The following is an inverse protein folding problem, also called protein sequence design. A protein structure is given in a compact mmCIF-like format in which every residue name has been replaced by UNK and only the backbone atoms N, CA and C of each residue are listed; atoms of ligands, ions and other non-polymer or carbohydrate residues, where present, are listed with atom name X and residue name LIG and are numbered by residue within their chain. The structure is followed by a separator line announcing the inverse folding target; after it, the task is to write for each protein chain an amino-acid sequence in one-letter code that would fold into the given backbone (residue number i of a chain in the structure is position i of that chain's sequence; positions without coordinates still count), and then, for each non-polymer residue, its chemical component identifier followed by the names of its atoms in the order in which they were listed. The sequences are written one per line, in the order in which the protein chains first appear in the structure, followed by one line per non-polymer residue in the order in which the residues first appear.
data_IF_487604889310
#
_entry.id   IF_487604889310
#
_cell.length_a   1.000
_cell.length_b   1.000
_cell.length_c   1.000
_cell.angle_alpha   90.00
_cell.angle_beta   90.00
_cell.angle_gamma   90.00
#
_symmetry.space_group_name_H-M   'P 1'
#
loop_
_entity.id
_entity.type
_entity.pdbx_description
1 polymer ?
#
# COMPACT_ATOMS: atom_id res chain seq x y z
N UNK A 1 69.31 -33.03 15.63
CA UNK A 1 67.75 -33.29 14.98
C UNK A 1 67.35 -31.88 15.89
N UNK A 2 67.02 -30.98 14.66
CA UNK A 2 65.88 -30.12 15.26
C UNK A 2 64.51 -29.92 14.57
N UNK A 3 63.64 -30.39 14.65
CA UNK A 3 62.35 -30.35 14.56
C UNK A 3 61.29 -29.40 13.86
N UNK A 4 61.14 -28.91 12.65
CA UNK A 4 60.51 -27.76 12.27
C UNK A 4 59.56 -27.29 13.27
N UNK A 5 59.21 -26.43 14.29
CA UNK A 5 58.69 -25.66 15.01
C UNK A 5 57.66 -24.75 13.69
N UNK A 6 57.54 -25.00 11.97
CA UNK A 6 57.01 -23.72 11.95
C UNK A 6 55.60 -23.86 11.29
N UNK A 7 54.91 -25.55 12.10
CA UNK A 7 53.82 -25.56 11.80
C UNK A 7 52.73 -24.75 12.74
N UNK A 8 52.97 -24.47 13.81
CA UNK A 8 52.19 -23.47 15.13
C UNK A 8 51.71 -22.34 14.54
N UNK A 9 52.80 -21.98 14.03
CA UNK A 9 52.67 -20.26 13.37
C UNK A 9 51.65 -20.08 12.17
N UNK A 10 52.00 -21.15 11.38
CA UNK A 10 50.69 -21.17 9.70
C UNK A 10 49.61 -21.49 10.33
N UNK A 11 49.06 -22.51 11.12
CA UNK A 11 48.04 -22.46 12.14
C UNK A 11 47.38 -21.42 12.89
N UNK A 12 48.13 -20.69 13.63
CA UNK A 12 47.45 -18.99 14.47
C UNK A 12 46.70 -17.72 13.23
N UNK A 13 48.05 -18.09 12.18
CA UNK A 13 48.03 -17.23 11.30
C UNK A 13 46.62 -17.31 10.18
N UNK A 14 46.01 -18.51 10.00
CA UNK A 14 45.04 -19.35 9.29
C UNK A 14 44.06 -19.14 10.43
N UNK A 15 43.85 -19.41 11.52
CA UNK A 15 43.20 -18.97 12.59
C UNK A 15 42.45 -17.52 12.79
N UNK A 16 43.54 -16.81 12.77
CA UNK A 16 43.14 -15.49 12.94
C UNK A 16 42.45 -14.98 12.03
N UNK A 17 42.65 -15.16 10.42
CA UNK A 17 42.26 -15.14 9.08
C UNK A 17 41.23 -15.32 9.58
N UNK A 18 40.60 -16.29 9.63
CA UNK A 18 39.05 -17.11 9.69
C UNK A 18 38.65 -16.87 11.02
N UNK A 19 39.23 -16.08 12.21
CA UNK A 19 38.14 -14.99 12.73
C UNK A 19 37.78 -13.66 12.34
N UNK A 20 38.83 -13.16 11.64
CA UNK A 20 38.24 -12.05 11.58
C UNK A 20 37.33 -12.13 9.82
N UNK A 21 37.25 -13.38 9.68
CA UNK A 21 36.40 -13.13 8.10
C UNK A 21 34.63 -13.69 8.91
N UNK A 22 34.97 -14.21 10.24
CA UNK A 22 33.67 -14.59 11.07
C UNK A 22 32.98 -13.26 11.57
N UNK A 23 34.00 -12.00 12.19
CA UNK A 23 33.83 -11.09 12.31
C UNK A 23 33.39 -10.68 11.60
N UNK A 24 33.76 -10.43 10.52
CA UNK A 24 32.84 -9.57 9.39
C UNK A 24 31.48 -9.96 8.64
N UNK A 25 31.24 -11.63 8.81
CA UNK A 25 29.82 -12.53 8.28
C UNK A 25 28.80 -11.73 9.11
N UNK A 26 29.32 -11.47 10.80
CA UNK A 26 28.44 -11.03 11.54
C UNK A 26 28.42 -9.35 11.89
N UNK A 27 29.18 -9.21 11.33
CA UNK A 27 29.09 -7.54 11.53
C UNK A 27 28.17 -6.91 10.20
N UNK A 28 28.20 -7.59 9.02
CA UNK A 28 27.80 -7.31 7.37
C UNK A 28 26.09 -7.39 7.85
N UNK A 29 25.24 -7.65 8.77
CA UNK A 29 23.76 -7.64 9.17
C UNK A 29 22.90 -6.13 9.80
N UNK A 30 24.32 -5.54 10.54
CA UNK A 30 24.54 -4.41 11.42
C UNK A 30 24.66 -3.34 10.04
N UNK A 31 25.29 -3.64 9.16
CA UNK A 31 24.94 -2.45 8.18
C UNK A 31 23.74 -2.18 6.90
N UNK A 32 23.32 -3.64 6.55
CA UNK A 32 22.34 -3.57 5.73
C UNK A 32 20.89 -4.08 6.67
N UNK A 33 20.42 -2.74 6.78
CA UNK A 33 18.75 -2.60 6.94
C UNK A 33 18.31 -3.67 6.28
N UNK A 34 18.51 -5.11 6.78
CA UNK A 34 17.71 -6.38 6.41
C UNK A 34 16.85 -6.73 7.65
N UNK A 35 15.93 -6.01 8.16
CA UNK A 35 15.04 -6.53 8.85
C UNK A 35 13.71 -6.47 7.87
N UNK A 36 12.93 -7.22 7.10
CA UNK A 36 11.68 -7.14 6.28
C UNK A 36 10.51 -6.95 7.23
N UNK A 37 10.63 -6.87 8.39
CA UNK A 37 9.61 -6.73 8.88
C UNK A 37 9.29 -4.92 9.37
N UNK A 38 10.25 -4.50 10.03
CA UNK A 38 10.94 -3.15 9.55
C UNK A 38 10.60 -2.27 8.85
N UNK A 39 10.81 -3.24 7.71
CA UNK A 39 10.83 -2.38 6.36
C UNK A 39 9.22 -2.08 5.73
N UNK A 40 8.73 -3.46 6.38
CA UNK A 40 7.16 -3.31 5.73
C UNK A 40 6.75 -1.73 6.94
N UNK A 41 6.63 -2.50 8.15
CA UNK A 41 6.26 -1.15 9.14
C UNK A 41 6.47 0.10 8.67
N UNK A 42 7.75 0.43 8.34
CA UNK A 42 8.10 1.98 8.17
C UNK A 42 7.24 1.98 6.29
N UNK A 43 7.07 1.03 5.63
CA UNK A 43 6.62 1.52 4.59
C UNK A 43 5.25 1.81 4.50
N UNK A 44 4.81 0.64 5.07
CA UNK A 44 2.87 1.04 5.65
C UNK A 44 2.78 2.70 6.59
N UNK A 45 3.68 2.65 7.10
CA UNK A 45 3.69 3.97 8.45
C UNK A 45 3.69 5.13 7.28
N UNK A 46 4.72 5.05 6.28
CA UNK A 46 4.41 6.03 5.10
C UNK A 46 2.93 6.34 4.42
N UNK A 47 2.65 5.07 3.79
CA UNK A 47 1.55 5.10 2.95
C UNK A 47 0.38 5.64 4.23
N UNK A 48 0.29 5.37 5.63
CA UNK A 48 -0.73 5.97 6.58
C UNK A 48 -0.60 7.17 6.41
N UNK A 49 0.33 7.93 6.65
CA UNK A 49 0.92 9.67 6.76
C UNK A 49 0.56 10.21 5.46
N UNK A 50 0.82 9.49 3.93
CA UNK A 50 0.03 9.89 3.06
C UNK A 50 -1.48 9.73 3.24
N UNK A 51 -2.21 9.01 3.92
CA UNK A 51 -3.27 8.24 3.38
C UNK A 51 -4.12 10.07 4.54
N UNK A 52 -3.76 10.32 5.12
CA UNK A 52 -3.93 11.09 6.17
C UNK A 52 -4.03 12.51 5.88
N UNK A 53 -2.91 12.86 5.10
CA UNK A 53 -2.39 13.92 4.14
C UNK A 53 -3.61 14.17 3.27
N UNK A 54 -3.65 13.39 2.45
CA UNK A 54 -4.90 13.11 1.58
C UNK A 54 -6.03 13.58 1.81
N UNK A 55 -6.32 12.71 3.20
CA UNK A 55 -8.13 12.82 3.73
C UNK A 55 -8.05 14.42 4.27
N UNK A 56 -7.32 14.72 4.89
CA UNK A 56 -7.40 16.39 5.87
C UNK A 56 -7.27 17.06 4.01
N UNK A 57 -6.53 17.41 2.86
CA UNK A 57 -6.57 17.95 1.69
C UNK A 57 -8.47 17.84 1.33
N UNK A 58 -9.00 16.56 1.04
CA UNK A 58 -9.76 16.01 0.47
C UNK A 58 -10.89 16.65 1.34
N UNK A 59 -11.21 16.95 2.55
CA UNK A 59 -12.02 17.38 3.68
C UNK A 59 -12.17 18.92 4.10
N UNK A 60 -10.78 19.12 3.48
CA UNK A 60 -11.10 20.93 2.89
C UNK A 60 -11.11 21.29 1.77
N UNK A 61 -10.88 20.65 1.00
CA UNK A 61 -11.25 21.03 -0.57
C UNK A 61 -12.11 20.26 -1.49
N UNK A 62 -13.26 19.40 -0.83
CA UNK A 62 -14.38 18.28 -1.40
C UNK A 62 -14.32 18.11 -2.84
N UNK A 63 -12.87 17.47 -3.00
CA UNK A 63 -12.65 17.15 -4.35
C UNK A 63 -11.53 16.20 -4.86
N UNK A 64 -11.54 15.87 -5.93
CA UNK A 64 -10.73 14.92 -5.93
C UNK A 64 -8.99 15.19 -6.11
N UNK A 65 -8.31 13.80 -5.39
CA UNK A 65 -6.72 14.35 -4.96
C UNK A 65 -6.34 13.28 -6.24
N UNK A 66 -5.70 14.27 -7.27
CA UNK A 66 -5.13 13.31 -8.51
C UNK A 66 -4.34 12.41 -8.68
N UNK A 67 -3.41 12.49 -7.07
CA UNK A 67 -1.88 11.96 -7.03
C UNK A 67 -0.56 12.30 -6.80
N UNK A 68 -0.80 13.73 -6.98
CA UNK A 68 0.70 14.69 -6.70
C UNK A 68 0.58 14.65 -5.73
N UNK A 69 1.89 14.30 -4.96
CA UNK A 69 2.16 13.85 -3.41
C UNK A 69 2.81 15.67 -3.47
N UNK A 70 3.41 16.20 -4.50
CA UNK A 70 4.15 17.73 -4.03
C UNK A 70 2.62 19.14 -3.82
N UNK A 71 1.46 18.51 -4.54
CA UNK A 71 0.52 19.48 -3.94
C UNK A 71 0.12 19.13 -2.56
N UNK A 72 0.42 17.98 -1.62
CA UNK A 72 0.43 17.97 -0.62
C UNK A 72 1.77 18.62 0.59
N UNK A 73 2.69 18.39 -0.27
CA UNK A 73 3.99 18.88 0.27
C UNK A 73 4.25 20.52 0.37
N UNK A 74 3.52 21.57 -0.72
CA UNK A 74 3.21 22.61 -0.90
C UNK A 74 2.29 23.29 -0.47
N UNK A 75 1.11 22.38 0.11
CA UNK A 75 -0.12 22.96 0.52
C UNK A 75 -0.38 23.13 1.55
N UNK A 76 -0.03 24.25 2.50
CA UNK A 76 -0.19 24.92 3.85
C UNK A 76 -1.65 24.15 4.71
N UNK A 77 -1.24 23.48 5.63
CA UNK A 77 -2.94 23.27 6.37
C UNK A 77 -3.12 23.89 7.64
N UNK A 78 -4.31 24.55 6.86
CA UNK A 78 -4.99 25.25 7.87
C UNK A 78 -5.00 24.88 9.32
N UNK A 79 -5.55 23.70 9.36
CA UNK A 79 -5.69 23.28 10.56
C UNK A 79 -4.40 22.62 11.65
N UNK A 80 -3.02 23.09 10.56
CA UNK A 80 -2.11 21.96 11.41
C UNK A 80 -0.76 23.25 11.42
N UNK A 81 0.20 22.68 11.83
CA UNK A 81 1.65 23.59 11.92
C UNK A 81 2.06 22.65 10.38
N UNK A 82 2.43 23.64 9.44
CA UNK A 82 3.49 23.42 8.28
C UNK A 82 2.08 22.87 6.89
N UNK A 83 2.74 22.20 5.92
CA UNK A 83 1.84 21.48 4.93
C UNK A 83 1.61 20.44 5.44
N UNK A 84 0.38 19.67 3.93
CA UNK A 84 -0.57 18.25 4.45
C UNK A 84 0.93 17.31 4.64
N UNK A 85 1.69 17.18 3.67
CA UNK A 85 2.58 16.60 4.15
C UNK A 85 4.02 17.09 4.12
N UNK A 86 5.13 16.77 5.03
CA UNK A 86 5.70 17.06 5.73
C UNK A 86 7.23 16.80 4.80
N UNK A 87 7.63 15.47 4.67
CA UNK A 87 8.55 15.29 4.10
C UNK A 87 8.21 14.00 3.10
N UNK A 88 9.35 14.22 1.92
CA UNK A 88 9.74 13.23 0.94
C UNK A 88 9.89 11.97 1.52
N UNK A 89 9.08 10.55 1.35
CA UNK A 89 9.75 9.72 1.89
C UNK A 89 9.82 8.31 1.18
N UNK A 90 10.15 7.39 0.86
CA UNK A 90 10.23 6.36 -0.08
C UNK A 90 10.17 5.14 0.78
N UNK A 91 9.84 4.25 0.02
CA UNK A 91 9.86 2.42 0.54
C UNK A 91 11.17 2.23 0.49
N UNK A 92 11.51 1.38 2.30
CA UNK A 92 12.83 1.28 2.61
C UNK A 92 13.28 0.08 1.69
N UNK A 93 12.79 -0.42 1.29
CA UNK A 93 13.15 -1.41 0.34
C UNK A 93 14.21 -0.80 -1.28
N UNK A 94 14.07 0.40 -1.19
CA UNK A 94 14.61 0.71 -2.22
C UNK A 94 15.85 1.35 -1.69
N UNK A 95 16.76 0.68 -2.18
CA UNK A 95 18.22 0.92 -1.49
C UNK A 95 18.71 2.18 -2.95
N UNK A 96 18.36 3.11 -2.83
CA UNK A 96 18.86 4.58 -3.15
C UNK A 96 17.64 5.20 -4.40
N UNK A 97 16.89 3.90 -5.14
CA UNK A 97 16.00 4.63 -6.20
C UNK A 97 14.92 5.02 -4.70
N UNK A 98 14.60 6.83 -5.93
CA UNK A 98 13.78 7.42 -5.45
C UNK A 98 12.16 7.10 -5.96
N UNK A 99 11.33 6.71 -5.88
CA UNK A 99 10.04 5.99 -6.22
C UNK A 99 9.55 6.77 -5.20
N UNK A 100 8.16 7.54 -5.80
CA UNK A 100 7.69 7.89 -4.63
C UNK A 100 6.03 6.81 -4.85
N UNK A 101 5.07 7.14 -3.71
CA UNK A 101 4.51 6.15 -3.44
C UNK A 101 2.93 6.86 -4.29
N UNK A 102 2.02 5.76 -5.04
CA UNK A 102 1.49 6.04 -5.90
C UNK A 102 0.12 5.92 -5.34
N UNK A 103 -0.74 7.21 -5.01
CA UNK A 103 -1.67 7.85 -4.16
C UNK A 103 -2.51 8.44 -5.07
N UNK A 104 -3.93 7.64 -5.04
CA UNK A 104 -5.51 8.79 -4.85
C UNK A 104 -6.19 8.65 -4.59
N UNK A 105 -7.34 10.48 -4.37
CA UNK A 105 -8.04 10.33 -3.80
C UNK A 105 -9.80 10.58 -5.11
N UNK A 106 -10.90 9.87 -4.45
CA UNK A 106 -11.73 9.87 -4.70
C UNK A 106 -13.17 10.60 -3.96
N UNK A 107 -13.19 11.64 -4.47
CA UNK A 107 -14.81 12.32 -4.17
C UNK A 107 -15.78 11.86 -4.74
N UNK A 108 -17.08 11.66 -4.31
CA UNK A 108 -18.16 11.68 -4.85
C UNK A 108 -19.31 12.11 -3.99
N UNK A 109 -20.29 12.43 -3.87
CA UNK A 109 -21.84 13.00 -3.15
C UNK A 109 -23.00 11.91 -3.83
N UNK A 110 -24.07 12.38 -2.45
CA UNK A 110 -25.17 11.75 -2.34
C UNK A 110 -26.01 12.36 -2.00
N UNK A 111 -27.03 12.25 -2.61
CA UNK A 111 -28.10 13.44 -2.46
C UNK A 111 -29.24 12.62 -1.06
N UNK A 112 -29.13 13.12 0.00
CA UNK A 112 -29.82 12.14 1.05
C UNK A 112 -30.94 13.22 1.31
N UNK A 113 -32.45 12.94 1.53
CA UNK A 113 -33.47 13.90 2.00
C UNK A 113 -33.00 15.24 1.95
N UNK A 114 -32.94 15.95 0.93
CA UNK A 114 -32.62 16.79 0.44
C UNK A 114 -31.09 17.58 0.53
N UNK A 115 -30.44 16.75 1.52
CA UNK A 115 -28.74 16.90 1.86
C UNK A 115 -27.69 16.41 1.00
N UNK A 116 -26.75 17.46 0.50
CA UNK A 116 -25.68 16.57 -0.03
C UNK A 116 -24.58 16.14 0.97
N UNK A 117 -24.61 14.89 0.93
CA UNK A 117 -23.44 13.93 1.62
C UNK A 117 -22.50 13.77 0.79
N UNK A 118 -21.10 14.10 1.33
CA UNK A 118 -19.66 14.12 0.66
C UNK A 118 -19.24 12.82 1.09
N UNK A 119 -18.34 11.89 0.07
CA UNK A 119 -17.77 10.57 0.47
C UNK A 119 -16.55 10.32 -0.49
N UNK A 120 -15.51 10.21 0.79
CA UNK A 120 -13.98 10.33 0.02
C UNK A 120 -13.74 9.00 -0.13
N UNK A 121 -12.79 8.34 -0.50
CA UNK A 121 -12.30 7.05 -0.91
C UNK A 121 -10.96 7.31 -1.25
N UNK A 122 -9.56 6.94 -0.44
CA UNK A 122 -8.44 7.14 -0.42
C UNK A 122 -7.83 5.64 -0.87
N UNK A 123 -7.03 5.68 -2.00
CA UNK A 123 -6.02 4.58 -2.13
C UNK A 123 -4.13 5.00 -2.30
N UNK A 124 -3.24 4.60 -1.41
CA UNK A 124 -2.25 4.44 -1.33
C UNK A 124 -1.42 3.28 -1.58
N UNK A 125 -0.44 3.40 -2.76
CA UNK A 125 -0.17 2.06 -3.25
C UNK A 125 1.52 1.93 -2.48
N UNK A 126 1.93 0.72 -2.59
CA UNK A 126 3.83 0.96 -2.46
C UNK A 126 4.17 0.95 -4.16
N UNK A 127 5.67 1.46 -4.37
CA UNK A 127 5.56 1.60 -5.86
C UNK A 127 6.66 -0.14 -6.29
N UNK A 128 6.94 -0.11 -5.30
CA UNK A 128 7.57 -1.54 -5.04
C UNK A 128 6.59 -2.77 -4.91
N UNK A 129 5.05 -2.90 -4.67
CA UNK A 129 3.88 -3.50 -4.46
C UNK A 129 4.10 -4.90 -5.44
N UNK A 130 4.21 -4.76 -6.83
CA UNK A 130 4.87 -5.98 -7.70
C UNK A 130 6.10 -7.11 -6.99
N UNK A 131 6.96 -6.51 -6.06
CA UNK A 131 8.27 -7.35 -5.13
C UNK A 131 7.78 -7.64 -4.35
N UNK A 132 6.89 -6.97 -3.29
CA UNK A 132 6.55 -6.56 -1.54
C UNK A 132 5.17 -6.73 -1.81
N UNK A 133 4.40 -8.18 -1.65
CA UNK A 133 3.18 -8.14 -1.20
C UNK A 133 2.70 -8.24 -0.35
N UNK A 134 3.65 -7.29 0.65
CA UNK A 134 2.92 -7.38 2.13
C UNK A 134 3.16 -5.67 2.60
N UNK A 135 3.25 -4.85 1.70
CA UNK A 135 3.64 -3.09 1.45
C UNK A 135 1.99 -3.27 1.14
N UNK A 136 0.90 -3.52 1.61
CA UNK A 136 -0.53 -2.86 1.57
C UNK A 136 -0.97 -2.23 2.88
N UNK A 137 -1.59 -1.14 2.85
CA UNK A 137 -2.74 -0.59 4.42
C UNK A 137 -3.17 -2.12 4.72
N UNK A 138 -3.25 -2.48 5.87
CA UNK A 138 -4.23 -3.47 6.34
C UNK A 138 -5.46 -2.65 6.73
N UNK A 139 -6.39 -3.55 6.87
CA UNK A 139 -7.95 -3.24 7.27
C UNK A 139 -8.52 -2.71 8.26
N UNK A 140 -7.35 -2.83 9.38
CA UNK A 140 -7.12 -2.56 10.90
C UNK A 140 -6.96 -1.53 11.06
N UNK A 141 -6.16 -0.41 9.97
CA UNK A 141 -5.99 0.72 9.81
C UNK A 141 -7.24 1.26 9.69
N UNK A 142 -7.70 1.07 8.70
CA UNK A 142 -8.68 1.72 7.78
C UNK A 142 -10.15 1.95 9.21
N UNK A 143 -10.58 0.46 9.43
CA UNK A 143 -11.42 0.53 10.92
C UNK A 143 -11.21 1.85 12.41
N UNK A 144 -9.93 2.19 12.45
CA UNK A 144 -9.49 3.01 13.04
C UNK A 144 -9.54 4.37 12.44
N UNK A 145 -9.91 4.38 11.57
CA UNK A 145 -10.77 6.28 11.15
C UNK A 145 -11.90 6.01 10.80
N UNK A 146 -12.00 7.31 10.83
CA UNK A 146 -13.23 7.87 10.87
C UNK A 146 -13.43 7.89 8.91
N UNK A 147 -14.08 6.91 8.75
CA UNK A 147 -13.83 6.42 6.97
C UNK A 147 -15.60 6.75 6.42
N UNK A 148 -15.31 7.46 4.98
CA UNK A 148 -16.84 7.59 4.30
C UNK A 148 -17.34 6.36 3.64
N UNK A 149 -18.39 6.50 3.34
CA UNK A 149 -19.25 5.16 2.87
C UNK A 149 -18.22 5.03 1.91
N UNK A 150 -17.70 5.51 1.11
CA UNK A 150 -17.04 5.14 -0.57
C UNK A 150 -15.51 4.37 0.06
N UNK A 151 -15.24 4.93 1.10
CA UNK A 151 -13.81 4.83 2.30
C UNK A 151 -14.14 2.65 2.44
N UNK A 152 -15.06 2.82 3.01
CA UNK A 152 -15.57 1.52 3.52
C UNK A 152 -16.16 0.39 2.60
N UNK A 153 -16.64 0.94 1.37
CA UNK A 153 -16.36 0.25 -0.25
C UNK A 153 -15.32 -0.37 -0.42
N UNK A 154 -14.26 0.92 -1.22
CA UNK A 154 -12.91 0.45 -1.37
C UNK A 154 -12.02 -0.50 -0.49
N UNK A 155 -12.33 -0.54 0.48
CA UNK A 155 -11.22 -0.86 1.67
C UNK A 155 -12.05 -2.30 1.46
N UNK A 156 -13.41 -2.80 1.55
CA UNK A 156 -14.11 -4.04 1.03
C UNK A 156 -13.16 -4.69 0.11
N UNK A 157 -13.20 -3.92 -0.98
CA UNK A 157 -12.93 -4.39 -2.35
C UNK A 157 -11.05 -4.95 -2.29
N UNK A 158 -10.36 -3.52 -1.64
CA UNK A 158 -9.06 -3.70 -1.68
C UNK A 158 -8.84 -5.15 -0.78
N UNK A 159 -9.43 -5.34 0.26
CA UNK A 159 -9.53 -6.76 1.15
C UNK A 159 -9.19 -7.88 0.39
N UNK A 160 -10.32 -7.94 -0.67
CA UNK A 160 -11.09 -9.06 -1.73
C UNK A 160 -9.89 -9.08 -2.58
N UNK A 161 -9.00 -8.36 -3.31
CA UNK A 161 -8.31 -8.22 -4.23
C UNK A 161 -6.96 -9.22 -3.66
N UNK A 162 -6.56 -8.70 -2.21
CA UNK A 162 -6.02 -9.05 -1.78
C UNK A 162 -5.58 -10.85 -1.18
N UNK A 163 -6.90 -10.71 -0.82
CA UNK A 163 -7.24 -12.07 -0.89
C UNK A 163 -7.19 -13.12 -1.79
N UNK A 164 -7.32 -12.81 -2.86
CA UNK A 164 -7.61 -13.42 -4.60
C UNK A 164 -6.24 -13.49 -4.56
N UNK A 165 -4.95 -12.37 -4.53
CA UNK A 165 -3.94 -12.58 -5.34
C UNK A 165 -2.62 -12.93 -4.13
N UNK A 166 -3.40 -13.00 -2.87
CA UNK A 166 -2.11 -13.50 -1.74
C UNK A 166 -1.09 -13.15 -1.65
N UNK A 167 -0.01 -14.08 -1.75
CA UNK A 167 1.26 -13.95 -2.06
C UNK A 167 2.14 -13.15 -3.46
N UNK A 168 1.23 -13.42 -3.91
CA UNK A 168 1.64 -13.14 -5.88
C UNK A 168 1.52 -11.55 -6.01
N UNK A 169 3.11 -10.95 -5.24
CA UNK A 169 3.10 -9.70 -5.49
C UNK A 169 2.64 -9.07 -6.98
N UNK A 170 2.90 -10.05 -7.90
CA UNK A 170 2.89 -9.31 -9.40
C UNK A 170 1.50 -9.09 -9.81
N UNK A 171 0.79 -9.98 -9.44
CA UNK A 171 -1.15 -10.26 -9.78
C UNK A 171 -1.40 -8.86 -9.22
N UNK A 172 -1.05 -8.63 -7.65
CA UNK A 172 -1.52 -8.11 -6.83
C UNK A 172 -1.49 -6.51 -7.27
N UNK A 173 0.03 -5.81 -7.72
CA UNK A 173 0.51 -5.17 -8.02
C UNK A 173 -0.91 -4.51 -9.38
N UNK A 174 -0.42 -5.42 -9.96
CA UNK A 174 -2.04 -5.45 -11.55
C UNK A 174 -3.11 -4.71 -10.72
N UNK A 175 -3.44 -5.95 -10.61
CA UNK A 175 -4.90 -5.66 -9.53
C UNK A 175 -5.64 -4.00 -8.77
N UNK A 176 -4.17 -3.93 -8.27
CA UNK A 176 -4.78 -2.68 -7.65
C UNK A 176 -4.81 -1.64 -8.27
N UNK A 177 -3.53 -1.60 -9.43
CA UNK A 177 -3.42 -0.35 -10.14
C UNK A 177 -4.81 -0.34 -11.05
N UNK A 178 -5.03 -1.26 -11.74
CA UNK A 178 -6.43 -1.02 -12.30
C UNK A 178 -7.70 -1.26 -11.70
N UNK A 179 -7.78 -1.15 -10.20
CA UNK A 179 -8.42 -0.94 -9.39
C UNK A 179 -8.43 0.74 -9.24
N UNK A 180 -7.14 0.79 -8.87
CA UNK A 180 -7.14 2.75 -8.77
C UNK A 180 -7.38 3.26 -10.24
N UNK A 181 -6.88 2.83 -10.93
CA UNK A 181 -6.97 3.26 -12.68
C UNK A 181 -8.47 3.78 -12.71
N UNK A 182 -9.66 2.91 -12.74
CA UNK A 182 -11.35 2.81 -12.49
C UNK A 182 -11.51 4.16 -12.04
N UNK A 183 -10.49 4.09 -11.09
CA UNK A 183 -11.23 5.09 -9.81
C UNK A 183 -10.82 6.50 -10.20
N UNK A 184 -9.68 6.64 -11.17
CA UNK A 184 -9.51 7.91 -11.51
C UNK A 184 -9.79 8.60 -12.84
N UNK A 185 -10.29 7.60 -13.73
CA UNK A 185 -11.34 7.91 -14.81
C UNK A 185 -12.86 8.36 -14.94
N UNK A 186 -12.80 7.26 -13.62
CA UNK A 186 -15.01 7.42 -13.38
C UNK A 186 -15.12 9.02 -13.32
N UNK A 187 -15.72 9.77 -14.23
CA UNK A 187 -16.46 10.73 -13.99
C UNK A 187 -16.81 11.55 -12.77
N UNK A 188 -16.80 12.94 -11.88
CA UNK A 188 -17.70 12.96 -10.88
C UNK A 188 -19.19 12.57 -10.93
N UNK A 189 -19.54 11.59 -10.38
CA UNK A 189 -20.80 11.54 -10.65
C UNK A 189 -21.72 11.06 -8.96
N UNK A 190 -22.84 10.80 -8.64
CA UNK A 190 -23.09 10.23 -7.53
C UNK A 190 -22.82 9.43 -6.87
N UNK A 191 -23.18 8.36 -5.93
CA UNK A 191 -22.39 7.41 -5.23
C UNK A 191 -22.73 6.28 -5.49
N UNK A 192 -23.93 6.02 -5.98
CA UNK A 192 -24.76 4.84 -6.64
C UNK A 192 -24.57 5.02 -7.33
N UNK A 193 -24.62 5.61 -8.81
CA UNK A 193 -24.54 5.19 -10.17
C UNK A 193 -22.74 5.27 -10.22
N UNK A 194 -22.14 5.46 -9.80
CA UNK A 194 -20.50 5.00 -9.79
C UNK A 194 -20.38 3.48 -9.36
N UNK A 195 -21.34 2.72 -8.04
CA UNK A 195 -20.97 1.70 -7.82
C UNK A 195 -21.71 0.42 -8.18
N UNK A 196 -22.65 0.77 -9.09
CA UNK A 196 -23.88 0.05 -10.14
C UNK A 196 -23.23 0.52 -11.50
N UNK A 197 -21.90 0.96 -11.92
CA UNK A 197 -21.67 0.94 -12.88
C UNK A 197 -21.37 -0.66 -13.73
N UNK A 198 -21.98 -1.09 -14.90
CA UNK A 198 -21.48 -2.42 -15.61
C UNK A 198 -20.50 -2.46 -15.23
N UNK A 199 -19.49 -1.65 -15.88
CA UNK A 199 -18.04 -1.52 -16.33
C UNK A 199 -17.66 -2.11 -14.80
N UNK A 200 -17.71 -1.34 -13.67
CA UNK A 200 -17.48 -1.27 -12.65
C UNK A 200 -17.50 -2.60 -11.88
N UNK A 201 -18.77 -3.24 -12.19
CA UNK A 201 -19.08 -3.93 -11.52
C UNK A 201 -18.60 -5.65 -12.12
N UNK A 202 -18.15 -5.52 -13.35
CA UNK A 202 -17.08 -6.67 -14.22
C UNK A 202 -15.91 -6.56 -14.02
N UNK A 203 -15.25 -5.28 -13.72
CA UNK A 203 -14.31 -5.27 -13.37
C UNK A 203 -13.70 -5.72 -12.14
N UNK A 204 -14.75 -5.40 -11.22
CA UNK A 204 -14.72 -5.86 -9.24
C UNK A 204 -14.73 -7.73 -9.38
N UNK A 205 -15.90 -8.15 -10.29
CA UNK A 205 -15.68 -9.63 -10.48
C UNK A 205 -14.62 -10.06 -10.85
N UNK A 206 -13.69 -9.54 -11.94
CA UNK A 206 -12.33 -9.97 -12.18
C UNK A 206 -11.11 -9.79 -11.25
N UNK A 207 -11.40 -8.90 -10.63
CA UNK A 207 -10.19 -8.39 -9.78
C UNK A 207 -10.46 -9.25 -8.29
N UNK A 208 -11.51 -9.74 -8.24
CA UNK A 208 -11.96 -10.21 -6.61
C UNK A 208 -12.23 -11.50 -7.11
N UNK A 209 -12.58 -12.41 -8.03
CA UNK A 209 -12.65 -13.85 -8.05
C UNK A 209 -14.21 -14.23 -8.01
N UNK A 210 -15.33 -13.01 -7.56
CA UNK A 210 -16.66 -13.25 -7.27
C UNK A 210 -17.09 -13.68 -8.13
N UNK A 211 -17.99 -14.77 -8.49
CA UNK A 211 -18.58 -15.64 -9.44
C UNK A 211 -20.16 -15.07 -9.16
N UNK A 212 -21.02 -15.15 -10.11
CA UNK A 212 -22.25 -14.96 -9.94
C UNK A 212 -22.73 -16.41 -9.10
N UNK A 213 -23.43 -16.04 -7.98
CA UNK A 213 -24.27 -17.13 -7.48
C UNK A 213 -25.62 -17.37 -8.41
N UNK A 214 -24.80 -18.62 -9.24
CA UNK A 214 -26.10 -19.22 -9.97
C UNK A 214 -27.26 -19.38 -8.96
N UNK A 215 -28.42 -18.86 -8.68
CA UNK A 215 -29.33 -19.70 -7.87
C UNK A 215 -29.59 -21.36 -8.43
N UNK A 216 -29.34 -22.05 -7.68
CA UNK A 216 -29.38 -23.49 -7.46
C UNK A 216 -31.39 -23.89 -7.86
N UNK A 217 -31.74 -24.31 -8.84
CA UNK A 217 -32.59 -24.11 -9.24
C UNK A 217 -33.25 -25.05 -8.20
N UNK A 218 -34.60 -24.34 -7.51
CA UNK A 218 -35.10 -25.50 -6.41
C UNK A 218 -35.97 -26.71 -7.74
N UNK A 219 -34.82 -27.65 -7.87
CA UNK A 219 -35.82 -28.79 -8.31
C UNK A 219 -36.87 -29.01 -7.06
N UNK A 220 -38.16 -28.48 -7.15
CA UNK A 220 -39.20 -28.90 -6.45
C UNK A 220 -39.58 -30.21 -7.19
N UNK A 221 -39.20 -31.01 -6.75
CA UNK A 221 -39.87 -32.63 -6.83
C UNK A 221 -41.21 -32.73 -6.52
N UNK A 222 -41.94 -32.92 -7.09
CA UNK A 222 -43.55 -33.08 -7.71
C UNK A 222 -43.86 -34.31 -6.45
#
# INVERSE_FOLDING_TARGET
MLKKQSGNAIFWVISALLAIALILVLALPGKYKLDPEKNTDDCTTYMKNIWVAIDNYMQDFQKDFEGDLDVLRNTNNPNGKGTYLSEERFCPELQGEKKEYIAFGKHLTEVVEGETKHYSGIMVLCPNLDKYAKHLLDKNFYDNMSTSKLQNFMVNDLVKIDAFTKSNAKMKNEYMTRYMEYWKNTKHTEFNAAINDPTFVQLRKDLTGEQDFEPEDNVYEE
#
